data_IF_545873032768
#
_entry.id   IF_545873032768
#
_cell.length_a   1.000
_cell.length_b   1.000
_cell.length_c   1.000
_cell.angle_alpha   90.00
_cell.angle_beta   90.00
_cell.angle_gamma   90.00
#
_symmetry.space_group_name_H-M   'P 1'
#
loop_
_entity.id
_entity.type
_entity.pdbx_description
1 polymer ?
#
# COMPACT_ATOMS: atom_id res chain seq x y z
N UNK A 1 -9.92 11.90 17.33
CA UNK A 1 -9.77 10.96 16.27
C UNK A 1 -9.11 11.95 15.45
N UNK A 2 -7.72 11.55 14.99
CA UNK A 2 -6.56 12.07 14.69
C UNK A 2 -6.62 12.14 13.05
N UNK A 3 -7.60 12.58 12.43
CA UNK A 3 -7.45 12.95 10.94
C UNK A 3 -6.06 12.34 10.51
N UNK A 4 -5.71 11.26 9.06
CA UNK A 4 -4.69 11.44 8.24
C UNK A 4 -4.75 12.63 7.45
N UNK A 5 -4.35 13.76 8.23
CA UNK A 5 -4.47 14.71 7.11
C UNK A 5 -3.25 15.48 7.12
N UNK A 6 -2.10 14.40 7.31
CA UNK A 6 -0.77 14.57 7.31
C UNK A 6 -0.38 13.87 5.56
N UNK A 7 -0.55 13.36 5.22
CA UNK A 7 -0.51 12.02 4.07
C UNK A 7 -1.58 12.31 2.72
N UNK A 8 -1.09 12.88 1.90
CA UNK A 8 -1.55 13.01 0.27
C UNK A 8 -1.72 11.91 -0.25
N UNK A 9 -3.32 10.91 -0.44
CA UNK A 9 -3.67 9.73 -1.00
C UNK A 9 -3.26 9.82 -2.78
N UNK A 10 -2.47 9.01 -3.49
CA UNK A 10 -3.32 8.62 -4.28
C UNK A 10 -4.32 8.24 -5.00
N UNK A 11 -4.88 9.19 -5.94
CA UNK A 11 -6.67 8.80 -6.14
C UNK A 11 -6.25 7.52 -7.19
N UNK A 12 -7.52 6.88 -7.13
CA UNK A 12 -7.61 5.43 -7.47
C UNK A 12 -7.73 5.56 -9.36
N UNK A 13 -8.30 6.41 -9.79
CA UNK A 13 -8.00 6.55 -11.17
C UNK A 13 -6.94 6.51 -11.69
N UNK A 14 -5.62 7.59 -11.04
CA UNK A 14 -4.82 7.61 -11.52
C UNK A 14 -3.44 6.16 -10.84
N UNK A 15 -3.77 5.65 -9.82
CA UNK A 15 -3.66 4.50 -9.54
C UNK A 15 -3.68 3.13 -10.90
N UNK A 16 -4.78 3.21 -11.27
CA UNK A 16 -5.26 2.31 -12.02
C UNK A 16 -4.46 2.58 -13.26
N UNK A 17 -4.45 3.76 -14.06
CA UNK A 17 -3.80 4.14 -15.32
C UNK A 17 -2.88 3.51 -15.20
N UNK A 18 -2.08 3.79 -14.02
CA UNK A 18 -0.19 3.35 -13.59
C UNK A 18 -0.26 2.05 -13.55
N UNK A 19 -1.26 1.36 -13.14
CA UNK A 19 -1.26 -0.56 -13.19
C UNK A 19 -0.60 -0.65 -14.33
N UNK A 20 -1.89 -0.24 -15.47
CA UNK A 20 -1.88 -0.02 -16.83
C UNK A 20 -0.78 0.07 -17.65
N UNK A 21 -0.10 0.87 -17.48
CA UNK A 21 1.15 1.30 -17.88
C UNK A 21 1.96 0.57 -17.57
N UNK A 22 2.26 0.05 -16.51
CA UNK A 22 3.27 -0.70 -16.42
C UNK A 22 2.69 -2.35 -16.47
N UNK A 23 1.93 -2.60 -17.27
CA UNK A 23 1.38 -4.10 -17.45
C UNK A 23 1.23 -4.67 -16.16
N UNK A 24 0.97 -4.38 -14.95
CA UNK A 24 0.90 -5.22 -13.85
C UNK A 24 -1.05 -4.70 -13.79
N UNK A 25 -1.29 -6.37 -14.69
CA UNK A 25 -2.70 -6.77 -14.57
C UNK A 25 -2.79 -7.94 -13.68
N UNK A 26 -4.41 -7.53 -12.62
CA UNK A 26 -4.57 -8.32 -11.50
C UNK A 26 -4.11 -8.12 -10.19
N UNK A 27 -5.26 -8.70 -9.01
CA UNK A 27 -4.98 -8.14 -7.86
C UNK A 27 -3.70 -8.25 -7.53
N UNK A 28 -3.01 -9.29 -7.29
CA UNK A 28 -1.84 -9.95 -7.06
C UNK A 28 -0.92 -9.44 -7.28
N UNK A 29 -0.43 -8.66 -8.34
CA UNK A 29 0.62 -7.84 -8.68
C UNK A 29 1.06 -6.98 -7.85
N UNK A 30 0.55 -6.70 -7.27
CA UNK A 30 0.94 -5.37 -5.85
C UNK A 30 1.23 -6.50 -4.40
N UNK A 31 1.22 -7.71 -4.33
CA UNK A 31 1.50 -8.94 -3.05
C UNK A 31 3.28 -8.92 -3.39
N UNK A 32 3.80 -8.34 -4.54
CA UNK A 32 5.24 -8.39 -4.20
C UNK A 32 5.79 -7.23 -4.26
N UNK A 33 7.12 -7.04 -3.23
CA UNK A 33 7.28 -5.11 -2.84
C UNK A 33 7.98 -5.01 -4.06
N UNK A 34 8.97 -5.33 -4.69
CA UNK A 34 9.63 -4.67 -5.64
C UNK A 34 8.56 -3.96 -6.87
N UNK A 35 7.26 -4.58 -7.11
CA UNK A 35 6.24 -4.42 -8.36
C UNK A 35 5.12 -3.15 -7.43
N UNK A 36 4.97 -3.39 -6.13
CA UNK A 36 4.27 -1.84 -5.04
C UNK A 36 5.39 -0.91 -5.00
N UNK A 37 6.57 -0.96 -5.25
CA UNK A 37 7.98 0.03 -4.97
C UNK A 37 7.87 1.00 -6.27
N UNK A 38 8.16 0.04 -8.03
CA UNK A 38 8.49 0.11 -8.96
C UNK A 38 6.88 1.36 -9.32
N UNK A 39 5.42 0.48 -9.20
CA UNK A 39 4.27 1.78 -9.55
C UNK A 39 4.55 2.60 -8.66
N UNK A 40 4.58 3.11 -7.16
CA UNK A 40 4.55 4.20 -6.31
C UNK A 40 5.84 4.94 -7.06
N UNK A 41 6.94 4.52 -7.53
CA UNK A 41 7.46 5.17 -7.96
C UNK A 41 7.19 5.81 -9.40
N UNK A 42 6.40 5.27 -10.18
CA UNK A 42 6.06 5.55 -11.53
C UNK A 42 5.04 6.82 -11.12
N UNK A 43 4.35 6.71 -9.85
CA UNK A 43 3.47 7.54 -9.40
C UNK A 43 4.16 8.74 -8.57
N UNK A 44 5.37 8.89 -8.44
CA UNK A 44 5.71 9.96 -7.50
C UNK A 44 5.18 9.86 -6.05
N UNK A 45 4.86 8.57 -5.73
CA UNK A 45 4.58 8.27 -4.12
C UNK A 45 6.22 8.25 -2.89
N UNK A 46 6.06 9.18 -2.14
CA UNK A 46 6.94 9.37 -1.32
C UNK A 46 6.77 7.70 0.01
N UNK A 47 5.78 7.26 -0.14
CA UNK A 47 5.08 6.18 1.11
C UNK A 47 4.48 4.96 0.34
N UNK A 48 4.60 3.37 0.55
CA UNK A 48 3.58 2.66 0.36
C UNK A 48 2.88 2.58 1.67
N UNK A 49 1.47 2.20 1.81
CA UNK A 49 1.11 1.27 2.66
C UNK A 49 0.43 -0.10 2.47
N UNK A 50 1.62 -0.94 3.06
CA UNK A 50 0.55 -2.12 2.68
C UNK A 50 -0.06 -2.62 3.96
N UNK A 51 -1.72 -3.21 3.38
CA UNK A 51 -2.26 -3.50 4.94
C UNK A 51 -2.96 -5.13 4.35
N UNK A 52 -2.92 -6.15 4.79
CA UNK A 52 -3.45 -7.50 5.43
C UNK A 52 -4.26 -7.35 5.88
N UNK A 53 -5.46 -8.25 5.75
CA UNK A 53 -6.37 -8.77 6.51
C UNK A 53 -6.53 -10.35 6.97
N UNK A 54 -5.87 -11.13 7.91
CA UNK A 54 -6.20 -12.40 8.29
C UNK A 54 -6.73 -12.83 9.36
N UNK A 55 -7.52 -13.91 9.65
CA UNK A 55 -8.07 -14.85 10.24
C UNK A 55 -9.29 -14.70 9.52
N UNK A 56 -10.31 -15.64 11.05
CA UNK A 56 -11.79 -15.95 10.84
C UNK A 56 -12.49 -14.80 10.82
N UNK A 57 -14.02 -14.73 10.41
CA UNK A 57 -15.50 -13.68 10.53
C UNK A 57 -14.93 -12.79 12.40
N UNK A 58 -14.81 -14.16 13.20
CA UNK A 58 -15.32 -13.51 14.04
C UNK A 58 -13.21 -12.98 14.92
N UNK A 59 -12.93 -13.22 14.37
CA UNK A 59 -11.00 -12.84 14.72
C UNK A 59 -10.35 -12.11 13.66
N UNK A 60 -11.00 -11.44 13.25
CA UNK A 60 -9.63 -10.58 12.14
C UNK A 60 -8.77 -9.98 12.87
N UNK A 61 -7.90 -9.86 12.11
CA UNK A 61 -6.75 -9.28 12.01
C UNK A 61 -6.36 -8.33 11.17
N UNK A 62 -6.15 -7.13 11.25
CA UNK A 62 -5.65 -6.06 9.96
C UNK A 62 -4.01 -5.93 10.34
N UNK A 63 -3.12 -6.23 9.59
CA UNK A 63 -1.89 -6.04 9.59
C UNK A 63 -1.23 -4.75 9.03
N UNK A 64 -0.64 -3.66 9.09
CA UNK A 64 -0.37 -2.63 8.14
C UNK A 64 1.28 -2.55 8.14
N UNK A 65 2.04 -2.06 7.42
CA UNK A 65 3.01 -1.45 7.45
C UNK A 65 2.92 -0.38 6.42
N UNK A 66 3.90 0.81 6.93
CA UNK A 66 4.30 1.97 6.14
C UNK A 66 5.85 1.73 5.51
N UNK A 67 5.81 1.89 4.03
CA UNK A 67 7.51 1.92 3.68
C UNK A 67 7.58 3.04 3.06
N UNK A 68 8.69 3.46 2.78
CA UNK A 68 10.13 4.32 2.11
C UNK A 68 9.93 3.87 1.09
N UNK A 69 9.40 4.79 -0.37
CA UNK A 69 9.80 4.20 -1.43
C UNK A 69 11.13 4.66 -1.93
N UNK A 70 12.13 5.34 -1.30
CA UNK A 70 12.98 5.88 -1.66
C UNK A 70 14.25 4.80 -1.17
N UNK A 71 13.89 4.42 0.31
CA UNK A 71 14.96 3.57 0.66
C UNK A 71 14.65 1.63 1.05
N UNK A 72 12.88 1.63 0.54
CA UNK A 72 12.68 0.76 0.59
C UNK A 72 12.46 -0.30 2.35
N UNK A 73 13.02 0.88 3.13
CA UNK A 73 12.65 0.75 4.21
C UNK A 73 11.26 0.92 5.63
N UNK A 74 10.50 0.05 6.32
CA UNK A 74 9.90 0.15 6.87
C UNK A 74 9.55 1.09 8.25
N UNK A 75 8.93 2.06 7.67
CA UNK A 75 8.81 3.40 9.06
C UNK A 75 7.88 3.41 10.41
N UNK A 76 6.90 2.33 10.05
CA UNK A 76 5.95 2.37 10.87
C UNK A 76 5.19 0.53 10.32
N UNK A 77 4.93 0.02 11.68
CA UNK A 77 3.86 -0.94 11.25
C UNK A 77 2.55 -1.05 12.52
N UNK A 78 1.46 -1.34 12.57
CA UNK A 78 0.59 -1.76 13.28
C UNK A 78 0.10 -2.36 12.72
N UNK A 79 -0.61 -3.41 14.00
CA UNK A 79 -1.46 -4.54 13.96
C UNK A 79 -2.69 -4.78 15.48
N UNK A 80 -3.89 -4.67 14.78
CA UNK A 80 -5.14 -4.69 14.90
C UNK A 80 -6.18 -5.71 15.11
N UNK A 81 -7.03 -6.07 16.02
CA UNK A 81 -8.15 -6.26 15.49
C UNK A 81 -9.40 -5.79 14.88
N UNK A 82 -9.76 -6.42 13.88
CA UNK A 82 -11.19 -5.38 13.56
C UNK A 82 -12.52 -6.37 13.71
#
# INVERSE_FOLDING_TARGET
VNSISALQTVPYAQMMSARKALGLSGEDSLGLRSAAIGLARYLQADYILFSTVDGKKDNRVISMQLMSVASGEILWSGRHKV
#
